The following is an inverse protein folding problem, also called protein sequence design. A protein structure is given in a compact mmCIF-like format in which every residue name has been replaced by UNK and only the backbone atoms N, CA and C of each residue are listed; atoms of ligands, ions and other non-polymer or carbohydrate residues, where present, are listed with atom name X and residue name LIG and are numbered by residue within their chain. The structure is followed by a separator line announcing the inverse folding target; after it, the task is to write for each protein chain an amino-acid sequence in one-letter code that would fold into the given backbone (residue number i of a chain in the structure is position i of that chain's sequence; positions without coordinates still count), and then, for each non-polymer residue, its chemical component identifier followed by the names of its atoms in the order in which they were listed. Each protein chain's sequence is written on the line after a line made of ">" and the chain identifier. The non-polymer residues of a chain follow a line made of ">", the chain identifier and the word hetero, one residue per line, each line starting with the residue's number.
data_IF_555938994693
#
_entry.id   IF_555938994693
#
_cell.length_a   1.000
_cell.length_b   1.000
_cell.length_c   1.000
_cell.angle_alpha   90.00
_cell.angle_beta   90.00
_cell.angle_gamma   90.00
#
_symmetry.space_group_name_H-M   'P 1'
#
loop_
_entity.id
_entity.type
_entity.pdbx_description
1 polymer ?
#
# COMPACT_ATOMS: atom_id res chain seq x y z
N UNK A 1 7.92 -29.60 -6.80
CA UNK A 1 8.42 -29.48 -8.82
C UNK A 1 8.17 -28.02 -8.60
N UNK A 2 9.07 -26.93 -9.11
CA UNK A 2 8.97 -25.91 -9.46
C UNK A 2 7.78 -25.17 -10.51
N UNK A 3 7.95 -26.15 -11.73
CA UNK A 3 6.76 -26.65 -12.94
C UNK A 3 5.29 -26.36 -12.54
N UNK A 4 4.93 -27.50 -11.63
CA UNK A 4 3.70 -27.18 -10.87
C UNK A 4 3.40 -25.79 -10.27
N UNK A 5 4.25 -25.63 -9.28
CA UNK A 5 3.61 -24.35 -8.49
C UNK A 5 3.61 -22.95 -9.58
N UNK A 6 4.35 -23.28 -10.20
CA UNK A 6 3.79 -22.26 -11.57
C UNK A 6 2.91 -22.23 -12.15
N UNK A 7 2.24 -23.31 -12.61
CA UNK A 7 1.24 -23.70 -13.12
C UNK A 7 -0.39 -23.82 -12.61
N UNK A 8 0.19 -24.15 -11.16
CA UNK A 8 -1.10 -23.75 -9.97
C UNK A 8 -1.06 -21.97 -10.21
N UNK A 9 -0.28 -21.27 -9.75
CA UNK A 9 -0.31 -19.84 -9.90
C UNK A 9 -0.92 -18.89 -10.79
N UNK A 10 -0.59 -19.66 -12.06
CA UNK A 10 -0.85 -19.41 -13.10
C UNK A 10 -2.24 -19.59 -13.21
N UNK A 11 -2.89 -20.70 -13.06
CA UNK A 11 -4.06 -20.86 -12.93
C UNK A 11 -4.94 -19.85 -11.57
N UNK A 12 -4.70 -19.79 -10.41
CA UNK A 12 -5.04 -18.65 -9.42
C UNK A 12 -5.08 -17.44 -10.00
N UNK A 13 -3.97 -16.85 -10.58
CA UNK A 13 -3.94 -15.71 -10.92
C UNK A 13 -5.43 -15.05 -12.13
N UNK A 14 -5.17 -16.11 -13.11
CA UNK A 14 -6.32 -16.08 -13.78
C UNK A 14 -7.87 -16.17 -13.06
N UNK A 15 -7.69 -17.33 -12.18
CA UNK A 15 -8.94 -17.01 -11.48
C UNK A 15 -9.66 -16.09 -11.10
N UNK A 16 -8.62 -15.73 -10.27
CA UNK A 16 -8.96 -13.94 -9.41
C UNK A 16 -9.28 -13.42 -10.52
N UNK A 17 -8.52 -12.80 -11.54
CA UNK A 17 -9.00 -11.75 -12.73
C UNK A 17 -10.10 -12.08 -12.87
N UNK A 18 -10.97 -13.29 -13.68
CA UNK A 18 -12.72 -13.66 -13.87
C UNK A 18 -13.40 -13.20 -12.48
N UNK A 19 -12.98 -13.60 -11.34
CA UNK A 19 -13.77 -13.34 -9.84
C UNK A 19 -13.56 -11.54 -10.28
N UNK A 20 -13.05 -11.29 -10.35
CA UNK A 20 -12.82 -9.80 -10.30
C UNK A 20 -13.40 -8.85 -11.42
N UNK A 21 -13.45 -9.70 -12.77
CA UNK A 21 -14.01 -8.50 -13.65
C UNK A 21 -14.99 -8.86 -13.79
N UNK A 22 -16.17 -10.41 -13.08
CA UNK A 22 -17.41 -10.63 -12.71
C UNK A 22 -17.41 -10.01 -11.83
N UNK A 23 -16.92 -9.06 -10.99
CA UNK A 23 -17.52 -7.77 -9.75
C UNK A 23 -17.49 -8.71 -8.51
N UNK A 24 -16.79 -10.19 -8.25
CA UNK A 24 -16.84 -10.30 -6.95
C UNK A 24 -15.34 -10.01 -6.72
N UNK A 25 -14.68 -8.83 -6.47
CA UNK A 25 -14.10 -8.28 -5.48
C UNK A 25 -13.96 -9.31 -4.29
N UNK A 26 -14.45 -9.79 -3.84
CA UNK A 26 -14.11 -10.58 -2.54
C UNK A 26 -13.96 -11.81 -2.56
N UNK A 27 -14.24 -12.66 -3.72
CA UNK A 27 -13.79 -13.95 -3.82
C UNK A 27 -12.75 -14.06 -4.60
N UNK A 28 -12.20 -12.26 -5.54
CA UNK A 28 -11.15 -12.11 -6.04
C UNK A 28 -9.66 -12.12 -4.92
N UNK A 29 -10.01 -11.09 -3.98
CA UNK A 29 -9.36 -10.94 -3.30
C UNK A 29 -8.58 -12.10 -2.14
N UNK A 30 -9.70 -12.70 -1.67
CA UNK A 30 -9.81 -14.21 -0.81
C UNK A 30 -9.04 -15.39 -1.66
N UNK A 31 -9.12 -15.60 -3.13
CA UNK A 31 -8.37 -16.49 -3.52
C UNK A 31 -6.99 -15.65 -4.06
N UNK A 32 -7.10 -14.43 -3.81
CA UNK A 32 -5.72 -14.47 -4.17
C UNK A 32 -5.08 -13.95 -3.10
N UNK A 33 -5.40 -13.57 -2.20
CA UNK A 33 -4.76 -14.17 -0.62
C UNK A 33 -4.43 -15.52 -0.23
N UNK A 34 -5.06 -16.35 -0.53
CA UNK A 34 -4.98 -17.81 -0.55
C UNK A 34 -3.40 -18.42 -1.24
N UNK A 35 -3.72 -17.87 -2.83
CA UNK A 35 -2.47 -18.20 -3.38
C UNK A 35 -1.17 -17.62 -2.95
N UNK A 36 -1.17 -16.77 -2.23
CA UNK A 36 0.47 -16.32 -1.55
C UNK A 36 0.61 -17.13 -0.35
N UNK A 37 -0.20 -17.55 0.28
CA UNK A 37 -0.46 -18.34 1.70
C UNK A 37 0.65 -18.84 1.79
N UNK A 38 1.29 -20.27 0.59
CA UNK A 38 1.87 -21.12 0.68
C UNK A 38 3.72 -20.80 0.55
N UNK A 39 4.26 -21.13 2.06
CA UNK A 39 5.70 -20.87 2.41
C UNK A 39 6.75 -20.70 0.90
N UNK A 40 6.58 -21.77 0.40
CA UNK A 40 7.07 -21.55 -1.21
C UNK A 40 7.33 -20.54 -1.86
N UNK A 41 5.89 -19.72 -2.11
CA UNK A 41 5.14 -18.75 -2.54
C UNK A 41 6.30 -17.44 -1.73
N UNK A 42 5.52 -17.64 -0.45
CA UNK A 42 6.45 -16.22 0.34
C UNK A 42 7.86 -15.77 0.04
N UNK A 43 8.34 -17.61 0.38
CA UNK A 43 9.80 -17.24 -0.20
C UNK A 43 10.27 -16.88 -1.21
N UNK A 44 9.92 -17.30 -2.26
CA UNK A 44 10.29 -16.53 -3.62
C UNK A 44 10.26 -14.89 -3.51
N UNK A 45 8.88 -14.87 -3.03
CA UNK A 45 8.14 -13.27 -3.00
C UNK A 45 9.44 -12.48 -2.38
N UNK A 46 9.83 -13.30 -1.07
CA UNK A 46 10.80 -12.35 -0.45
C UNK A 46 12.44 -12.26 -1.35
N UNK A 47 12.77 -13.05 -1.82
CA UNK A 47 13.89 -13.08 -2.87
C UNK A 47 13.63 -12.55 -3.92
N UNK A 48 12.89 -11.73 -4.06
CA UNK A 48 12.70 -11.01 -5.34
C UNK A 48 12.22 -9.41 -4.85
N UNK A 49 11.77 -9.52 -3.60
CA UNK A 49 11.25 -7.80 -3.37
C UNK A 49 13.10 -7.36 -2.74
N UNK A 50 13.00 -6.19 -2.33
CA UNK A 50 14.10 -5.41 -1.71
C UNK A 50 13.59 -4.97 -0.28
N UNK A 51 14.48 -5.48 0.51
CA UNK A 51 13.86 -5.39 2.13
C UNK A 51 14.18 -3.38 2.32
N UNK A 52 12.92 -3.20 3.08
CA UNK A 52 12.86 -1.86 3.50
C UNK A 52 13.88 -1.21 3.65
N UNK A 53 14.42 -1.45 5.00
CA UNK A 53 16.01 -1.40 5.01
C UNK A 53 16.96 -0.57 4.11
N UNK A 54 16.79 -1.53 3.26
CA UNK A 54 18.02 -0.96 2.18
C UNK A 54 17.42 0.45 1.33
N UNK A 55 15.72 0.81 1.20
CA UNK A 55 15.28 1.98 0.96
C UNK A 55 14.91 3.11 1.53
N UNK A 56 14.57 2.70 2.72
CA UNK A 56 14.54 3.53 4.31
C UNK A 56 15.13 3.24 5.45
N UNK A 57 16.49 3.58 5.72
CA UNK A 57 16.94 3.79 6.78
C UNK A 57 17.56 5.33 7.33
N UNK A 58 18.54 5.13 8.47
CA UNK A 58 18.90 6.33 8.61
C UNK A 58 19.55 7.23 7.67
N UNK A 59 20.28 7.03 6.89
CA UNK A 59 20.90 7.40 5.72
C UNK A 59 20.42 8.20 4.91
N UNK A 60 19.13 7.13 4.67
CA UNK A 60 18.22 7.62 3.53
C UNK A 60 16.31 7.32 4.14
N UNK A 61 16.41 8.12 5.04
CA UNK A 61 15.04 8.78 5.18
C UNK A 61 13.74 8.43 4.80
N UNK A 62 12.49 8.20 4.80
CA UNK A 62 11.64 8.24 3.79
C UNK A 62 10.55 9.54 4.74
N UNK A 63 10.31 10.11 3.58
CA UNK A 63 9.21 11.24 4.59
C UNK A 63 7.85 10.79 4.65
N UNK A 64 6.68 11.42 5.40
CA UNK A 64 5.42 11.02 4.88
C UNK A 64 4.80 12.66 5.25
N UNK A 65 4.44 13.23 4.43
CA UNK A 65 3.49 14.17 4.66
C UNK A 65 2.11 14.49 4.56
N UNK A 66 0.94 15.19 5.57
CA UNK A 66 -0.54 15.34 5.99
C UNK A 66 -0.35 16.66 6.51
N UNK A 67 -1.86 16.85 5.10
CA UNK A 67 -2.59 18.11 5.75
C UNK A 67 -3.61 18.01 6.98
N UNK A 68 -3.35 18.54 7.47
CA UNK A 68 -4.59 19.00 8.65
C UNK A 68 -5.12 20.30 8.64
N UNK A 69 -6.56 20.67 8.62
CA UNK A 69 -6.83 22.15 9.14
C UNK A 69 -7.29 21.72 10.60
N UNK A 70 -6.82 20.68 11.47
CA UNK A 70 -6.78 20.65 12.70
C UNK A 70 -5.55 20.32 13.43
N UNK A 71 -5.14 21.32 14.25
CA UNK A 71 -3.87 20.27 15.12
C UNK A 71 -3.39 18.73 15.28
N UNK A 72 -2.33 18.24 14.60
CA UNK A 72 -2.19 16.65 15.00
C UNK A 72 -1.48 16.75 16.04
N UNK A 73 -1.50 16.30 17.66
CA UNK A 73 -0.90 16.42 18.75
C UNK A 73 -0.39 15.33 18.85
N UNK A 74 -0.55 13.78 18.05
CA UNK A 74 0.01 12.88 18.22
C UNK A 74 0.63 11.86 17.02
N UNK A 75 1.24 11.30 17.58
CA UNK A 75 2.11 10.07 16.68
C UNK A 75 0.97 8.98 15.78
N UNK A 76 -0.57 8.63 16.37
CA UNK A 76 -1.08 8.23 15.99
C UNK A 76 -1.95 8.74 14.84
N UNK A 77 -2.24 10.35 15.39
CA UNK A 77 -3.03 11.41 13.80
C UNK A 77 -2.12 11.20 12.46
N UNK A 78 -0.65 10.70 12.50
CA UNK A 78 -0.17 10.80 11.48
C UNK A 78 -0.46 9.17 10.60
N UNK A 79 -0.86 8.10 11.22
CA UNK A 79 -1.58 6.86 10.30
C UNK A 79 -2.08 6.96 9.36
N UNK A 80 -2.46 5.76 9.10
CA UNK A 80 -3.27 5.80 7.60
C UNK A 80 -5.26 6.47 8.85
N UNK A 81 -6.37 6.72 7.95
CA UNK A 81 -7.35 6.96 8.07
C UNK A 81 -8.11 5.72 8.70
N UNK A 82 -8.36 5.45 9.86
CA UNK A 82 -9.08 4.16 10.44
C UNK A 82 -10.31 3.82 9.52
N UNK A 83 -9.92 2.42 9.69
CA UNK A 83 -10.68 0.96 8.65
C UNK A 83 -12.54 1.82 8.71
N UNK A 84 -12.67 2.14 10.12
CA UNK A 84 -14.21 2.38 10.31
C UNK A 84 -14.80 3.97 9.29
N UNK A 85 -13.64 4.60 8.86
CA UNK A 85 -13.44 5.97 8.30
C UNK A 85 -13.00 5.97 6.92
N UNK A 86 -13.22 4.54 6.53
CA UNK A 86 -12.43 4.31 5.48
C UNK A 86 -13.17 5.10 3.97
N UNK A 87 -14.23 5.28 3.95
CA UNK A 87 -14.93 6.57 3.10
C UNK A 87 -14.59 7.94 2.77
N UNK A 88 -13.66 8.18 3.55
CA UNK A 88 -12.60 9.26 3.83
C UNK A 88 -11.57 9.34 2.74
N UNK A 89 -10.91 7.52 2.62
CA UNK A 89 -10.09 7.29 1.61
C UNK A 89 -10.48 7.47 0.34
N UNK A 90 -9.93 8.46 -0.50
CA UNK A 90 -10.06 8.84 -1.89
C UNK A 90 -9.10 7.71 -2.57
N UNK A 91 -9.79 7.60 -4.09
CA UNK A 91 -8.94 6.99 -5.22
C UNK A 91 -7.31 7.63 -5.09
N UNK A 92 -6.19 6.89 -5.21
CA UNK A 92 -4.38 7.72 -5.68
C UNK A 92 -4.47 6.87 -6.77
N UNK A 93 -3.13 7.65 -7.14
CA UNK A 93 -2.38 6.76 -7.97
C UNK A 93 -2.39 5.32 -8.17
N UNK A 94 -2.11 4.65 -6.79
CA UNK A 94 -1.98 3.22 -6.34
C UNK A 94 -2.73 2.28 -5.62
N UNK A 95 -3.86 2.95 -5.41
CA UNK A 95 -5.25 2.81 -4.62
C UNK A 95 -6.34 2.91 -4.82
N UNK A 96 -7.39 2.12 -4.64
CA UNK A 96 -8.30 2.43 -4.72
C UNK A 96 -9.16 3.28 -3.63
N UNK A 97 -10.52 3.52 -4.05
CA UNK A 97 -11.17 4.49 -2.74
C UNK A 97 -12.15 3.35 -1.50
N UNK A 98 -11.53 3.83 -0.16
CA UNK A 98 -11.55 2.87 0.53
C UNK A 98 -10.49 2.16 1.01
N UNK A 99 -10.03 1.91 0.80
CA UNK A 99 -8.60 1.30 0.52
C UNK A 99 -7.32 1.90 0.93
N UNK A 100 -6.52 2.34 2.70
CA UNK A 100 -5.90 3.06 2.68
C UNK A 100 -4.48 2.59 2.38
N UNK A 101 -3.83 3.34 2.14
CA UNK A 101 -1.98 3.33 1.52
C UNK A 101 -1.22 4.20 2.56
N UNK A 102 -0.21 3.64 2.69
CA UNK A 102 1.12 4.17 2.54
C UNK A 102 1.84 5.19 1.51
N UNK A 103 2.10 6.37 1.73
CA UNK A 103 2.56 7.24 0.71
C UNK A 103 3.65 7.34 1.38
N UNK A 104 5.18 7.42 0.61
CA UNK A 104 6.44 7.71 1.19
C UNK A 104 7.15 8.42 0.07
N UNK A 105 7.47 9.77 0.56
CA UNK A 105 8.49 10.25 -0.82
C UNK A 105 10.04 10.72 -0.09
N UNK A 106 11.08 10.38 -1.12
CA UNK A 106 12.68 10.70 -0.70
C UNK A 106 12.55 11.77 -0.42
N UNK A 107 11.93 12.91 -0.35
CA UNK A 107 12.16 14.01 0.26
C UNK A 107 10.71 14.71 0.51
N UNK A 108 11.05 15.95 1.57
CA UNK A 108 9.84 16.79 1.86
C UNK A 108 8.98 17.90 0.80
N UNK A 109 9.96 17.82 0.20
CA UNK A 109 9.89 18.94 -1.18
C UNK A 109 8.84 17.57 -2.07
N UNK A 110 9.14 16.43 -2.77
CA UNK A 110 8.29 15.64 -3.15
C UNK A 110 7.01 15.44 -2.37
N UNK A 111 7.45 15.41 -1.50
CA UNK A 111 5.55 15.12 -0.51
C UNK A 111 5.21 16.29 -0.74
N UNK A 112 5.59 17.64 -0.81
CA UNK A 112 4.58 18.92 -0.68
C UNK A 112 4.16 18.89 -1.84
N UNK A 113 4.94 18.51 -2.95
CA UNK A 113 4.79 18.34 -4.24
C UNK A 113 3.69 17.63 -4.93
N UNK A 114 3.51 16.22 -4.36
CA UNK A 114 2.37 15.60 -4.44
C UNK A 114 1.14 15.53 -3.95
N UNK A 115 1.31 16.14 -2.93
CA UNK A 115 -0.62 16.77 -2.24
C UNK A 115 -0.71 17.99 -2.79
N UNK A 116 -0.46 18.84 -4.07
CA UNK A 116 -0.47 20.03 -4.43
C UNK A 116 0.02 21.17 -3.65
N UNK A 117 1.04 21.18 -3.25
CA UNK A 117 1.95 22.05 -2.24
C UNK A 117 0.75 23.15 -1.49
N UNK A 118 0.22 22.08 -0.45
CA UNK A 118 -0.74 23.02 0.60
C UNK A 118 0.41 24.20 1.70
N UNK A 119 -1.00 25.08 2.57
CA UNK A 119 0.13 26.09 3.00
C UNK A 119 0.63 25.09 3.65
N UNK A 120 1.93 25.78 4.37
CA UNK A 120 3.22 25.71 5.29
C UNK A 120 2.86 25.16 6.91
N UNK A 121 1.59 26.38 7.15
CA UNK A 121 1.19 26.28 9.02
C UNK A 121 0.18 24.98 8.57
N UNK A 122 -0.27 23.90 7.72
CA UNK A 122 -1.27 23.23 7.81
C UNK A 122 -0.02 21.46 7.51
N UNK A 123 0.98 22.04 7.73
CA UNK A 123 1.81 20.32 7.01
C UNK A 123 2.28 20.11 8.34
N UNK A 124 2.00 18.60 8.70
CA UNK A 124 2.38 17.64 9.11
C UNK A 124 3.38 17.02 8.80
N UNK A 125 4.44 16.52 9.35
CA UNK A 125 5.52 15.34 8.88
C UNK A 125 5.77 14.21 9.94
N UNK A 126 6.15 13.14 8.95
CA UNK A 126 6.26 11.99 9.98
C UNK A 126 7.62 11.09 9.77
#
# INVERSE_FOLDING_TARGET
>A
NRLRAVDIMQKEIVSCLECFLSGDIKSAYDSFESMLEPRTISRHIENICIPLSDLCNEDKPLFRVRKSDTPLTSRRDMFHIPFSQRHFVRAQRFSVAGLPCLYLGTSLYICWREMDKPDFDKLYIS
#
